data_IF_704109855024
#
_entry.id   IF_704109855024
#
_cell.length_a   1.000
_cell.length_b   1.000
_cell.length_c   1.000
_cell.angle_alpha   90.00
_cell.angle_beta   90.00
_cell.angle_gamma   90.00
#
_symmetry.space_group_name_H-M   'P 1'
#
loop_
_entity.id
_entity.type
_entity.pdbx_description
1 polymer ?
#
# COMPACT_ATOMS: atom_id res chain seq x y z
N UNK A 1 1.97 -16.01 -25.37
CA UNK A 1 3.39 -15.25 -24.55
C UNK A 1 2.55 -14.07 -23.40
N UNK A 2 2.86 -14.24 -22.36
CA UNK A 2 1.81 -13.86 -21.09
C UNK A 2 2.43 -12.22 -20.91
N UNK A 3 1.95 -11.19 -20.96
CA UNK A 3 2.42 -10.52 -20.59
C UNK A 3 2.45 -9.81 -18.48
N UNK A 4 2.96 -9.37 -18.66
CA UNK A 4 3.43 -8.97 -17.60
C UNK A 4 2.60 -8.60 -16.19
N UNK A 5 1.43 -8.01 -16.61
CA UNK A 5 0.17 -7.99 -15.78
C UNK A 5 -0.14 -9.09 -15.56
N UNK A 6 -0.10 -10.29 -16.48
CA UNK A 6 -0.98 -11.69 -15.83
C UNK A 6 -0.18 -12.57 -15.51
N UNK A 7 1.70 -12.29 -15.49
CA UNK A 7 2.38 -12.87 -14.96
C UNK A 7 2.36 -12.37 -13.48
N UNK A 8 2.41 -10.70 -12.89
CA UNK A 8 2.09 -10.45 -11.60
C UNK A 8 0.87 -10.90 -10.83
N UNK A 9 -0.57 -11.33 -11.96
CA UNK A 9 -1.58 -11.77 -11.31
C UNK A 9 -1.33 -13.19 -10.76
N UNK A 10 -0.80 -14.04 -11.47
CA UNK A 10 -0.18 -15.12 -11.50
C UNK A 10 0.60 -15.63 -9.67
N UNK A 11 1.27 -14.98 -9.49
CA UNK A 11 2.38 -14.46 -8.54
C UNK A 11 1.59 -14.26 -7.33
N UNK A 12 0.76 -12.76 -7.26
CA UNK A 12 0.10 -12.65 -6.46
C UNK A 12 -1.19 -13.33 -6.39
N UNK A 13 -1.58 -14.56 -6.96
CA UNK A 13 -2.55 -15.27 -6.31
C UNK A 13 -1.92 -16.66 -5.55
N UNK A 14 -0.68 -17.09 -5.98
CA UNK A 14 0.22 -18.02 -5.16
C UNK A 14 0.48 -17.40 -4.07
N UNK A 15 0.87 -16.44 -3.92
CA UNK A 15 0.85 -15.49 -2.30
C UNK A 15 -0.28 -14.81 -1.85
N UNK A 16 -1.25 -15.04 -2.42
CA UNK A 16 -2.71 -14.44 -1.57
C UNK A 16 -3.14 -15.89 -0.53
N UNK A 17 -2.97 -17.15 -1.46
CA UNK A 17 -3.45 -18.13 -1.12
C UNK A 17 -2.51 -18.83 0.44
N UNK A 18 -0.94 -18.43 0.49
CA UNK A 18 -0.17 -18.96 1.10
C UNK A 18 -0.61 -18.24 2.68
N UNK A 19 -0.99 -16.98 2.37
CA UNK A 19 -1.42 -16.14 3.22
C UNK A 19 -3.44 -15.35 3.36
N UNK A 20 -3.79 -16.41 3.59
CA UNK A 20 -5.26 -16.59 3.79
C UNK A 20 -6.09 -15.99 2.92
N UNK A 21 -5.86 -15.75 2.07
CA UNK A 21 -6.41 -14.44 0.99
C UNK A 21 -6.51 -12.91 1.52
N UNK A 22 -5.47 -12.68 2.30
CA UNK A 22 -5.64 -11.14 2.84
C UNK A 22 -4.55 -10.65 1.94
N UNK A 23 -4.17 -10.77 1.19
CA UNK A 23 -3.10 -9.74 0.02
C UNK A 23 -3.94 -9.04 -0.79
N UNK A 24 -4.76 -9.51 -1.21
CA UNK A 24 -5.70 -8.78 -2.59
C UNK A 24 -6.40 -8.03 -1.32
N UNK A 25 -6.74 -8.24 -0.42
CA UNK A 25 -7.64 -7.01 0.22
C UNK A 25 -6.70 -5.98 0.46
N UNK A 26 -5.78 -5.88 1.40
CA UNK A 26 -4.10 -5.23 1.27
C UNK A 26 -3.98 -4.49 0.33
N UNK A 27 -3.71 -4.94 -1.01
CA UNK A 27 -3.74 -4.00 -2.14
C UNK A 27 -5.17 -3.37 -2.20
N UNK A 28 -5.98 -3.35 -2.33
CA UNK A 28 -7.44 -2.82 -2.44
C UNK A 28 -7.43 -1.67 -1.10
N UNK A 29 -7.10 -1.93 0.09
CA UNK A 29 -6.60 -0.74 1.11
C UNK A 29 -5.71 0.17 0.22
N UNK A 30 -4.21 -0.18 0.26
CA UNK A 30 -3.46 0.83 -0.16
C UNK A 30 -3.61 1.66 -1.89
N UNK A 31 -4.65 0.51 -2.82
CA UNK A 31 -5.19 1.60 -3.91
C UNK A 31 -6.42 2.45 -3.46
N UNK A 32 -7.17 2.37 -2.54
CA UNK A 32 -8.48 2.81 -1.81
C UNK A 32 -8.07 4.40 -1.41
N UNK A 33 -6.72 4.19 -0.90
CA UNK A 33 -5.75 5.69 -0.19
C UNK A 33 -5.52 6.38 -1.28
N UNK A 34 -5.11 5.66 -2.03
CA UNK A 34 -4.40 5.87 -3.49
C UNK A 34 -5.44 6.94 -4.36
N UNK A 35 -6.77 6.54 -4.29
CA UNK A 35 -7.62 6.53 -5.06
C UNK A 35 -8.44 8.22 -4.30
N UNK A 36 -9.06 7.87 -3.04
CA UNK A 36 -9.31 9.20 -2.38
C UNK A 36 -8.45 10.26 -2.11
N UNK A 37 -7.59 10.21 -1.82
CA UNK A 37 -6.53 11.50 -1.71
C UNK A 37 -6.07 11.85 -2.90
N UNK A 38 -5.71 11.13 -4.03
CA UNK A 38 -6.03 11.48 -5.54
C UNK A 38 -4.36 11.05 -6.08
N UNK A 39 -3.91 10.35 -5.13
CA UNK A 39 -2.41 10.46 -5.45
C UNK A 39 -1.85 9.85 -6.20
N UNK A 40 -0.80 10.85 -7.49
CA UNK A 40 -0.27 10.13 -8.69
C UNK A 40 0.53 8.80 -8.63
N UNK A 41 0.10 8.05 -7.75
CA UNK A 41 1.03 6.71 -8.16
C UNK A 41 0.52 5.91 -9.00
N UNK A 42 0.84 5.08 -9.87
CA UNK A 42 0.69 4.03 -10.46
C UNK A 42 -0.25 2.61 -9.77
N UNK A 43 -1.32 2.52 -10.19
CA UNK A 43 -1.72 1.07 -9.38
C UNK A 43 -1.63 0.04 -9.45
N UNK A 44 -0.97 -0.14 -10.53
CA UNK A 44 0.27 -1.21 -11.05
C UNK A 44 1.36 -1.52 -10.00
N UNK A 45 1.90 -0.59 -9.97
CA UNK A 45 2.99 -0.32 -9.15
C UNK A 45 2.69 -0.99 -7.66
N UNK A 46 1.33 0.15 -7.22
CA UNK A 46 1.19 -0.52 -6.31
C UNK A 46 1.01 -2.03 -5.38
N UNK A 47 0.29 -2.57 -6.76
CA UNK A 47 -0.22 -3.89 -6.81
C UNK A 47 1.07 -4.88 -6.91
N UNK A 48 2.11 -4.53 -7.67
CA UNK A 48 3.49 -5.13 -7.68
C UNK A 48 4.24 -5.10 -6.56
N UNK A 49 4.35 -3.97 -5.96
CA UNK A 49 5.01 -3.40 -4.89
C UNK A 49 4.66 -4.28 -3.52
N UNK A 50 3.16 -4.27 -3.24
CA UNK A 50 2.49 -4.79 -2.27
C UNK A 50 2.47 -6.33 -2.37
N UNK A 51 2.59 -6.89 -3.47
CA UNK A 51 2.75 -8.63 -3.77
C UNK A 51 4.36 -9.07 -2.80
N UNK A 52 5.47 -7.78 -3.61
CA UNK A 52 6.88 -7.84 -3.17
C UNK A 52 6.77 -8.21 -1.48
N UNK A 53 5.97 -7.23 -0.94
CA UNK A 53 5.87 -7.46 0.37
C UNK A 53 5.47 -8.17 1.08
N UNK A 54 4.51 -8.75 0.36
CA UNK A 54 3.69 -9.68 1.16
C UNK A 54 4.81 -11.57 0.84
N UNK A 55 5.57 -11.19 0.11
CA UNK A 55 6.35 -12.65 -0.13
C UNK A 55 7.30 -12.90 1.04
N UNK A 56 7.36 -11.78 1.72
CA UNK A 56 8.53 -11.73 2.64
C UNK A 56 7.69 -12.19 4.23
N UNK A 57 6.40 -11.37 4.48
CA UNK A 57 5.36 -11.97 5.23
C UNK A 57 4.96 -13.43 5.38
N UNK A 58 4.80 -13.46 7.14
CA UNK A 58 4.26 -14.72 7.79
C UNK A 58 2.76 -14.73 7.64
N UNK A 59 2.01 -13.10 8.14
CA UNK A 59 1.16 -12.99 8.23
C UNK A 59 -0.04 -11.51 8.05
N UNK A 60 -1.01 -11.28 7.49
CA UNK A 60 -1.28 -9.71 7.30
C UNK A 60 -2.50 -9.65 8.67
N UNK A 61 -2.31 -8.56 8.89
CA UNK A 61 -2.42 -7.79 9.79
C UNK A 61 -3.02 -5.97 9.01
N UNK A 62 -4.29 -5.75 8.84
CA UNK A 62 -4.14 -4.85 8.11
C UNK A 62 -3.73 -3.44 8.66
N UNK A 63 -4.24 -3.29 9.77
CA UNK A 63 -3.47 -2.10 10.52
C UNK A 63 -2.26 -2.15 10.41
N UNK A 64 -1.22 -3.21 10.38
CA UNK A 64 0.15 -3.54 10.60
C UNK A 64 0.72 -2.87 9.48
N UNK A 65 0.29 -3.66 8.46
CA UNK A 65 0.95 -3.65 6.99
C UNK A 65 0.46 -2.52 6.55
N UNK A 66 -0.21 -1.80 6.49
CA UNK A 66 -0.84 -0.85 5.68
C UNK A 66 0.12 0.03 6.18
N UNK A 67 0.59 0.46 7.66
CA UNK A 67 1.65 1.72 7.91
C UNK A 67 2.78 1.59 7.64
N UNK A 68 3.19 0.03 8.03
CA UNK A 68 4.44 -1.17 7.29
C UNK A 68 5.20 -0.23 5.85
N UNK A 69 3.71 -0.85 5.09
CA UNK A 69 3.83 0.04 3.24
C UNK A 69 4.26 1.30 3.16
N UNK A 70 3.67 2.26 3.76
CA UNK A 70 3.49 3.63 3.61
C UNK A 70 4.71 4.05 3.74
N UNK A 71 5.47 3.68 5.05
CA UNK A 71 6.35 3.53 6.11
C UNK A 71 8.25 3.36 4.73
N UNK A 72 7.23 1.96 4.54
CA UNK A 72 8.44 1.47 3.58
C UNK A 72 8.98 2.24 1.90
N UNK A 73 7.75 2.84 1.71
CA UNK A 73 7.53 3.43 0.53
C UNK A 73 8.28 4.57 0.78
N UNK A 74 7.95 5.73 1.60
CA UNK A 74 8.47 6.86 2.05
C UNK A 74 9.99 6.71 2.43
N UNK A 75 10.17 5.62 3.10
CA UNK A 75 11.94 5.53 3.51
C UNK A 75 12.68 4.85 2.59
N UNK A 76 12.43 4.70 1.67
CA UNK A 76 13.07 4.19 0.14
C UNK A 76 12.63 5.04 -0.81
N UNK A 77 11.94 6.63 -0.59
CA UNK A 77 11.87 7.21 -1.13
C UNK A 77 11.26 7.46 -2.77
N UNK A 78 9.94 6.03 -2.88
CA UNK A 78 9.05 5.30 -3.84
C UNK A 78 10.24 4.94 -4.59
N UNK A 79 10.76 3.82 -4.73
CA UNK A 79 11.49 3.14 -5.55
C UNK A 79 11.36 2.73 -6.69
N UNK A 80 11.76 3.02 -7.56
CA UNK A 80 11.60 2.14 -8.98
C UNK A 80 11.62 0.73 -8.80
N UNK A 81 10.93 -0.89 -9.47
CA UNK A 81 10.98 -1.75 -9.33
C UNK A 81 11.48 -2.42 -10.30
N UNK A 82 12.84 -3.37 -10.24
CA UNK A 82 12.88 -3.92 -11.19
C UNK A 82 12.85 -5.36 -11.38
N UNK A 83 11.89 -5.23 -12.55
CA UNK A 83 11.25 -6.99 -13.07
C UNK A 83 12.22 -7.71 -13.14
N UNK A 84 11.87 -8.84 -11.96
CA UNK A 84 13.32 -9.72 -11.39
C UNK A 84 13.41 -10.56 -12.71
N UNK A 85 11.99 -10.65 -13.28
CA UNK A 85 12.37 -11.54 -15.29
C UNK A 85 12.20 -10.80 -16.07
N UNK A 86 12.50 -9.56 -16.07
CA UNK A 86 13.55 -8.76 -17.84
C UNK A 86 11.92 -8.45 -18.60
N UNK A 87 10.78 -9.02 -18.38
CA UNK A 87 10.13 -8.82 -19.11
C UNK A 87 8.89 -7.48 -19.49
N UNK A 88 9.47 -6.77 -18.51
CA UNK A 88 8.47 -5.47 -18.01
C UNK A 88 9.52 -3.99 -18.07
N UNK A 89 11.15 -4.93 -18.07
CA UNK A 89 11.80 -3.41 -17.15
C UNK A 89 11.61 -3.21 -15.96
N UNK A 90 11.47 -1.82 -16.60
CA UNK A 90 11.50 -0.85 -14.86
C UNK A 90 10.39 0.01 -15.08
N UNK A 91 9.28 -0.84 -13.60
CA UNK A 91 7.87 0.01 -13.44
C UNK A 91 8.59 1.20 -12.37
N UNK A 92 8.13 2.03 -13.06
CA UNK A 92 7.79 3.58 -12.28
C UNK A 92 6.79 3.72 -11.37
N UNK A 93 6.94 4.07 -10.44
CA UNK A 93 5.78 4.63 -9.59
C UNK A 93 5.04 6.07 -9.82
N UNK A 94 5.44 6.42 -10.86
CA UNK A 94 5.35 8.03 -11.09
C UNK A 94 5.31 8.42 -12.15
N UNK A 95 4.70 8.89 -13.08
CA UNK A 95 4.46 9.57 -14.44
C UNK A 95 6.14 10.33 -14.78
N UNK A 96 6.40 11.24 -13.82
CA UNK A 96 7.36 12.09 -13.83
C UNK A 96 7.37 12.96 -12.12
N UNK A 97 8.55 13.72 -11.92
CA UNK A 97 9.23 14.50 -10.73
C UNK A 97 8.06 15.21 -9.78
N UNK A 98 7.43 16.05 -10.84
CA UNK A 98 6.10 16.86 -9.90
C UNK A 98 5.36 15.50 -9.45
N UNK A 99 5.02 14.48 -10.23
CA UNK A 99 3.82 13.28 -9.41
C UNK A 99 5.01 12.98 -8.38
N UNK A 100 5.71 12.74 -8.60
CA UNK A 100 6.61 11.99 -7.29
C UNK A 100 6.64 12.94 -6.44
N UNK A 101 6.89 14.16 -6.31
CA UNK A 101 7.07 14.71 -5.04
C UNK A 101 5.88 15.27 -4.29
N UNK A 102 4.55 15.42 -5.08
CA UNK A 102 3.13 15.19 -4.81
C UNK A 102 3.09 14.01 -3.80
N UNK A 103 3.06 12.36 -4.68
CA UNK A 103 3.13 11.48 -4.01
C UNK A 103 4.18 10.88 -2.76
N UNK A 104 4.99 11.94 -2.36
CA UNK A 104 5.91 11.76 -1.66
C UNK A 104 5.36 12.52 -0.07
N UNK A 105 4.57 13.65 -0.52
CA UNK A 105 4.16 14.16 0.12
C UNK A 105 2.91 13.88 1.11
N UNK A 106 1.94 13.26 0.09
CA UNK A 106 1.07 12.37 1.01
C UNK A 106 1.17 11.03 1.50
N UNK A 107 2.55 10.60 0.90
CA UNK A 107 3.26 9.52 1.57
C UNK A 107 3.28 9.83 2.78
N UNK A 108 4.12 10.95 3.09
CA UNK A 108 4.42 11.37 4.74
C UNK A 108 3.72 11.70 5.56
N UNK A 109 2.12 12.27 5.11
CA UNK A 109 1.24 12.24 5.42
C UNK A 109 0.57 11.01 6.15
N UNK A 110 -0.01 10.02 5.00
CA UNK A 110 -0.18 8.27 5.04
C UNK A 110 0.76 7.80 6.49
N UNK A 111 1.87 8.05 6.57
CA UNK A 111 2.75 7.30 7.86
C UNK A 111 2.48 8.00 8.52
N UNK A 112 2.65 9.15 9.05
CA UNK A 112 2.07 10.42 10.43
C UNK A 112 0.49 9.51 10.82
N UNK A 113 -0.41 9.85 9.85
CA UNK A 113 -1.48 9.50 10.20
C UNK A 113 -1.74 7.96 10.65
N UNK A 114 -1.19 6.98 9.90
CA UNK A 114 -1.19 5.84 10.10
C UNK A 114 -0.56 5.36 11.58
N UNK A 115 0.50 5.85 11.75
CA UNK A 115 1.16 5.80 13.22
C UNK A 115 0.41 5.88 14.33
N UNK A 116 -0.53 7.20 14.25
CA UNK A 116 -1.13 7.73 14.72
C UNK A 116 -2.40 6.65 15.33
N UNK A 117 -3.07 6.13 14.48
CA UNK A 117 -3.94 4.95 14.60
C UNK A 117 -3.35 4.14 14.84
N UNK A 118 -2.10 3.31 14.80
CA UNK A 118 -1.78 2.71 15.35
C UNK A 118 -1.25 2.76 16.68
N UNK A 119 -0.86 3.77 17.09
CA UNK A 119 -0.24 4.07 18.83
C UNK A 119 -1.71 4.31 19.55
N UNK A 120 -2.67 4.75 18.85
CA UNK A 120 -4.26 5.14 19.30
C UNK A 120 -4.71 3.70 19.36
N UNK A 121 -4.80 2.35 18.57
CA UNK A 121 -5.01 1.13 18.82
C UNK A 121 -4.14 0.32 20.01
N UNK A 122 -3.10 0.63 20.29
CA UNK A 122 -1.99 -0.26 20.94
C UNK A 122 -2.05 0.40 22.45
N UNK A 123 -2.95 1.59 22.69
CA UNK A 123 -3.40 2.13 23.68
C UNK A 123 -4.85 2.15 24.61
N UNK A 124 -5.76 1.44 23.68
CA UNK A 124 -6.81 0.98 23.81
C UNK A 124 -7.95 2.02 23.51
N UNK A 125 -7.41 2.83 22.52
CA UNK A 125 -8.12 4.66 22.38
C UNK A 125 -8.94 4.02 20.50
N UNK A 126 -9.57 3.45 20.75
CA UNK A 126 -9.95 2.38 19.92
C UNK A 126 -10.72 3.57 18.76
N UNK A 127 -11.60 4.87 19.70
CA UNK A 127 -12.43 5.49 18.64
C UNK A 127 -11.14 6.39 17.95
N UNK A 128 -10.26 6.77 18.88
CA UNK A 128 -9.37 7.72 18.21
C UNK A 128 -8.50 7.29 16.97
N UNK A 129 -8.60 5.58 17.10
CA UNK A 129 -7.84 4.80 15.87
C UNK A 129 -8.75 4.77 14.93
N UNK A 130 -9.85 4.51 14.79
CA UNK A 130 -10.78 4.80 13.75
C UNK A 130 -10.51 6.03 13.06
N UNK A 131 -10.94 7.27 14.25
CA UNK A 131 -10.68 8.50 13.76
C UNK A 131 -9.62 8.71 12.62
N UNK A 132 -8.00 8.38 13.18
CA UNK A 132 -6.56 8.32 12.04
C UNK A 132 -6.94 7.72 11.06
N UNK A 133 -7.86 6.15 10.92
CA UNK A 133 -8.30 5.31 9.52
C UNK A 133 -8.61 6.55 8.92
N UNK A 134 -9.75 6.98 9.51
CA UNK A 134 -11.16 8.29 8.59
C UNK A 134 -9.86 8.65 7.28
N UNK A 135 -9.07 9.50 8.69
CA UNK A 135 -8.16 11.04 7.51
C UNK A 135 -7.24 10.24 6.56
N UNK A 136 -6.79 8.91 6.86
CA UNK A 136 -6.33 8.06 5.87
C UNK A 136 -7.09 7.73 4.26
N UNK A 137 -8.01 7.82 4.63
CA UNK A 137 -9.19 7.34 3.99
C UNK A 137 -10.39 8.42 3.17
N UNK A 138 -9.42 9.74 3.86
CA UNK A 138 -10.56 10.90 3.08
C UNK A 138 -11.80 11.05 3.54
N UNK A 139 -11.99 10.47 5.25
CA UNK A 139 -13.49 10.20 5.18
C UNK A 139 -14.16 8.98 4.59
N UNK A 140 -13.77 8.25 4.25
CA UNK A 140 -14.38 7.07 3.41
C UNK A 140 -14.36 5.81 3.99
N UNK A 141 -13.62 6.21 5.36
CA UNK A 141 -13.50 4.55 6.33
C UNK A 141 -14.86 4.44 7.23
N UNK A 142 -15.05 3.38 7.84
CA UNK A 142 -16.16 3.24 8.16
C UNK A 142 -16.07 3.89 9.74
N UNK A 143 -17.35 4.34 10.33
CA UNK A 143 -17.04 5.23 11.30
C UNK A 143 -17.26 4.03 12.39
N UNK A 144 -16.84 4.04 13.45
CA UNK A 144 -16.99 3.71 14.78
C UNK A 144 -18.13 4.34 15.89
N UNK A 145 -18.66 3.71 16.23
CA UNK A 145 -20.06 4.36 16.81
C UNK A 145 -20.30 3.85 18.63
#
# INVERSE_FOLDING_TARGET
>A
MLSSPEFSKLNIDVIDGKLNNKVKPLIRFIKAWRYYQNVPISSFYLETYVGIYAENEKSIVYSIDIASIFNRLLSTNLPSISDPMGISGVIQPCKNMDDRNKSLAELRDAVRRSKNARTAESEDRIKDAFYWWNVVYNDLFPAYY
#
